data_IF_333714428797
#
_entry.id   IF_333714428797
#
_cell.length_a   1.000
_cell.length_b   1.000
_cell.length_c   1.000
_cell.angle_alpha   90.00
_cell.angle_beta   90.00
_cell.angle_gamma   90.00
#
_symmetry.space_group_name_H-M   'P 1'
#
loop_
_entity.id
_entity.type
_entity.pdbx_description
1 polymer ?
#
# COMPACT_ATOMS: atom_id res chain seq x y z
N UNK A 1 2.17 17.82 -25.22
CA UNK A 1 0.35 17.97 -25.37
C UNK A 1 0.29 18.77 -23.50
N UNK A 2 -0.87 18.85 -23.72
CA UNK A 2 -1.29 19.14 -22.44
C UNK A 2 -2.35 18.27 -21.67
N UNK A 3 -1.90 17.92 -20.45
CA UNK A 3 -2.71 16.67 -19.82
C UNK A 3 -3.23 17.46 -18.24
N UNK A 4 -4.15 16.82 -17.73
CA UNK A 4 -5.32 16.59 -17.07
C UNK A 4 -4.79 15.44 -15.94
N UNK A 5 -4.39 15.70 -14.61
CA UNK A 5 -4.33 14.62 -13.41
C UNK A 5 -5.35 15.03 -12.61
N UNK A 6 -6.54 13.86 -12.45
CA UNK A 6 -7.46 13.72 -11.62
C UNK A 6 -6.66 13.15 -10.28
N UNK A 7 -6.44 13.91 -9.13
CA UNK A 7 -5.78 13.43 -7.80
C UNK A 7 -4.37 13.27 -7.61
N UNK A 8 -3.95 14.65 -6.64
CA UNK A 8 -2.58 14.58 -6.24
C UNK A 8 -2.07 13.76 -4.94
N UNK A 9 -2.22 12.39 -5.06
CA UNK A 9 -1.85 11.35 -4.50
C UNK A 9 -0.27 11.10 -5.21
N UNK A 10 0.38 10.06 -4.65
CA UNK A 10 1.87 9.65 -5.04
C UNK A 10 1.76 9.16 -6.41
N UNK A 11 0.50 8.68 -6.68
CA UNK A 11 0.68 8.00 -8.39
C UNK A 11 0.37 9.31 -9.32
N UNK A 12 -0.47 10.65 -8.97
CA UNK A 12 -0.62 11.63 -9.85
C UNK A 12 0.37 12.29 -9.44
N UNK A 13 0.86 12.58 -8.36
CA UNK A 13 2.17 14.03 -8.51
C UNK A 13 3.23 13.66 -9.08
N UNK A 14 4.02 12.03 -8.83
CA UNK A 14 4.84 11.45 -9.71
C UNK A 14 4.60 11.60 -11.07
N UNK A 15 3.44 10.77 -11.57
CA UNK A 15 3.33 11.49 -13.15
C UNK A 15 3.28 12.56 -13.57
N UNK A 16 2.51 13.35 -12.55
CA UNK A 16 2.93 15.09 -12.95
C UNK A 16 4.16 15.38 -13.85
N UNK A 17 5.16 15.25 -12.37
CA UNK A 17 6.28 15.46 -12.74
C UNK A 17 7.21 14.76 -13.99
N UNK A 18 7.14 13.25 -13.81
CA UNK A 18 7.72 12.84 -15.25
C UNK A 18 7.18 13.21 -16.47
N UNK A 19 5.54 13.84 -16.39
CA UNK A 19 5.48 14.10 -17.73
C UNK A 19 5.91 15.42 -18.48
N UNK A 20 6.25 16.50 -17.05
CA UNK A 20 6.46 17.76 -16.79
C UNK A 20 8.03 17.55 -17.50
N UNK A 21 8.87 16.65 -17.01
CA UNK A 21 10.19 16.82 -17.27
C UNK A 21 10.25 16.35 -18.96
N UNK A 22 9.33 15.85 -19.33
CA UNK A 22 9.40 15.34 -20.72
C UNK A 22 8.48 16.19 -21.66
N UNK A 23 8.74 17.68 -21.10
CA UNK A 23 7.84 18.89 -21.77
C UNK A 23 6.54 18.97 -21.73
N UNK A 24 6.05 18.37 -21.70
CA UNK A 24 4.28 18.06 -21.23
C UNK A 24 4.03 19.69 -20.16
N UNK A 25 2.61 19.86 -20.54
CA UNK A 25 1.68 21.05 -19.46
C UNK A 25 1.13 20.08 -19.05
N UNK A 26 0.92 20.05 -17.40
CA UNK A 26 0.33 19.24 -16.47
C UNK A 26 -0.29 20.20 -15.37
N UNK A 27 -1.61 20.21 -15.82
CA UNK A 27 -2.92 20.12 -14.60
C UNK A 27 -3.08 19.41 -13.62
N UNK A 28 -2.32 19.24 -12.28
CA UNK A 28 -2.94 18.58 -11.63
C UNK A 28 -4.58 18.94 -10.50
N UNK A 29 -5.33 18.23 -10.37
CA UNK A 29 -6.45 18.64 -9.44
C UNK A 29 -6.65 17.84 -8.72
N UNK A 30 -6.83 18.42 -7.23
CA UNK A 30 -7.40 17.80 -5.79
C UNK A 30 -8.09 18.32 -5.17
N UNK A 31 -9.17 17.38 -4.15
CA UNK A 31 -9.68 18.81 -3.06
C UNK A 31 -9.02 19.00 -2.30
N UNK A 32 -7.98 18.07 -1.91
CA UNK A 32 -7.28 18.69 -0.95
C UNK A 32 -6.18 19.71 -1.39
N UNK A 33 -5.99 20.77 -0.17
CA UNK A 33 -5.41 21.97 -0.40
C UNK A 33 -3.65 21.56 -0.11
N UNK A 34 -3.49 20.23 0.31
CA UNK A 34 -1.89 20.16 1.01
C UNK A 34 -1.87 20.20 2.36
N UNK A 35 -0.65 20.32 2.80
CA UNK A 35 -0.35 20.78 4.67
C UNK A 35 -0.69 21.89 4.89
N UNK A 36 -1.11 22.47 5.90
CA UNK A 36 -1.55 24.03 6.51
C UNK A 36 0.14 24.45 7.02
N UNK A 37 0.22 25.56 6.87
CA UNK A 37 1.35 26.32 7.16
C UNK A 37 1.42 26.46 8.54
N UNK A 38 1.29 25.05 9.42
CA UNK A 38 2.01 24.95 10.77
C UNK A 38 2.04 23.27 10.54
N UNK A 39 2.02 23.05 9.38
CA UNK A 39 2.76 21.58 9.15
C UNK A 39 2.10 20.70 9.07
N UNK A 40 0.51 20.90 9.96
CA UNK A 40 -0.66 19.62 9.91
C UNK A 40 -1.29 19.65 8.47
N UNK A 41 -1.68 18.20 8.50
CA UNK A 41 -2.26 17.52 6.99
C UNK A 41 -3.13 16.67 7.45
N UNK A 42 -3.97 16.71 7.73
CA UNK A 42 -5.60 15.61 7.70
C UNK A 42 -5.77 14.91 6.54
N UNK A 43 -5.05 15.31 5.45
CA UNK A 43 -5.87 14.50 3.91
C UNK A 43 -6.81 13.45 4.06
N UNK A 44 -7.68 14.46 4.28
CA UNK A 44 -8.85 13.69 4.77
C UNK A 44 -9.57 13.25 3.05
N UNK A 45 -9.57 11.92 3.36
CA UNK A 45 -10.40 11.00 2.19
C UNK A 45 -8.87 10.00 1.44
N UNK A 46 -7.97 10.20 2.44
CA UNK A 46 -6.85 9.23 2.60
C UNK A 46 -7.09 8.44 3.66
N UNK A 47 -7.86 7.58 3.95
CA UNK A 47 -7.59 6.73 5.30
C UNK A 47 -6.66 5.89 5.78
N UNK A 48 -5.50 5.60 4.20
CA UNK A 48 -4.55 5.26 5.09
C UNK A 48 -3.06 6.07 5.31
N UNK A 49 -3.21 7.29 5.37
CA UNK A 49 -2.60 8.41 5.17
C UNK A 49 -1.50 8.85 6.75
N UNK A 50 -2.26 8.00 8.08
CA UNK A 50 -1.07 7.95 8.80
C UNK A 50 -1.16 6.64 9.49
N UNK A 51 -1.76 5.70 8.51
CA UNK A 51 -1.18 4.25 8.77
C UNK A 51 -0.08 3.67 8.67
N UNK A 52 0.57 2.78 9.10
CA UNK A 52 1.88 2.24 8.33
C UNK A 52 2.06 1.78 6.97
N UNK A 53 3.15 2.09 6.26
CA UNK A 53 3.72 2.18 4.84
C UNK A 53 4.72 1.36 4.68
N UNK A 54 5.14 0.55 3.98
CA UNK A 54 6.46 0.76 3.45
C UNK A 54 6.70 0.78 2.08
N UNK A 55 7.47 1.98 1.76
CA UNK A 55 8.24 2.34 0.96
C UNK A 55 8.75 1.17 0.17
N UNK A 56 8.78 0.67 -1.49
CA UNK A 56 9.17 -0.58 -1.46
C UNK A 56 10.32 -0.23 -2.77
N UNK A 57 11.03 -1.25 -2.55
CA UNK A 57 12.47 -0.98 -3.51
C UNK A 57 12.37 -0.43 -5.24
N UNK A 58 10.58 -1.09 -5.47
CA UNK A 58 10.07 -0.52 -7.14
C UNK A 58 10.08 0.82 -6.63
N UNK A 59 9.37 1.22 -5.54
CA UNK A 59 9.18 3.33 -5.74
C UNK A 59 10.58 3.57 -5.61
N UNK A 60 11.64 3.24 -5.17
CA UNK A 60 12.67 3.82 -5.37
C UNK A 60 13.33 4.04 -6.70
N UNK A 61 13.38 2.98 -7.05
CA UNK A 61 13.59 2.21 -8.45
C UNK A 61 12.97 3.45 -9.48
N UNK A 62 11.60 3.28 -9.61
CA UNK A 62 10.68 4.37 -10.09
C UNK A 62 11.26 6.08 -9.73
N UNK A 63 11.73 6.19 -8.29
CA UNK A 63 12.13 7.95 -8.22
C UNK A 63 13.62 7.62 -8.81
N UNK A 64 14.26 6.84 -8.79
CA UNK A 64 15.59 6.97 -9.10
C UNK A 64 15.69 7.26 -10.71
N UNK A 65 14.88 6.48 -11.62
CA UNK A 65 14.52 6.67 -12.87
C UNK A 65 14.25 7.83 -13.84
N UNK A 66 13.38 8.61 -12.75
CA UNK A 66 12.27 9.50 -13.35
C UNK A 66 12.59 11.05 -12.54
N UNK A 67 13.23 10.84 -11.48
CA UNK A 67 13.28 11.79 -10.44
C UNK A 67 14.03 11.84 -8.88
N UNK A 68 15.64 11.64 -9.41
CA UNK A 68 16.45 11.26 -8.48
C UNK A 68 16.39 11.98 -7.31
N UNK A 69 16.33 13.61 -7.83
CA UNK A 69 16.19 14.19 -6.77
C UNK A 69 15.17 14.51 -5.61
N UNK A 70 13.84 13.18 -6.09
CA UNK A 70 13.08 13.01 -4.95
C UNK A 70 13.36 11.98 -4.01
N UNK A 71 14.05 11.30 -4.09
CA UNK A 71 14.63 10.26 -3.23
C UNK A 71 15.57 10.94 -2.36
N UNK A 72 16.50 12.13 -2.86
CA UNK A 72 17.45 12.58 -2.36
C UNK A 72 17.35 13.32 -1.14
N UNK A 73 15.52 13.98 -1.18
CA UNK A 73 15.14 14.81 -0.33
C UNK A 73 14.31 14.07 0.27
N UNK A 74 13.69 13.01 0.07
CA UNK A 74 13.00 12.03 1.18
C UNK A 74 14.09 11.20 2.42
N UNK A 75 15.46 11.07 1.57
CA UNK A 75 16.64 11.04 2.30
C UNK A 75 17.14 12.44 3.53
N UNK A 76 16.84 13.44 2.75
CA UNK A 76 17.19 14.50 3.68
C UNK A 76 16.30 15.02 4.12
N UNK A 77 14.97 14.65 4.83
CA UNK A 77 13.79 14.96 5.02
C UNK A 77 13.83 13.56 6.38
N UNK A 78 14.72 12.53 6.36
CA UNK A 78 14.77 11.86 7.43
C UNK A 78 14.54 10.79 7.09
N UNK A 79 14.00 9.75 5.63
CA UNK A 79 13.66 9.18 5.48
C UNK A 79 15.26 7.70 5.23
N UNK A 80 15.22 6.52 6.01
CA UNK A 80 16.27 5.67 6.00
C UNK A 80 16.03 4.50 5.00
N UNK A 81 17.22 4.35 4.58
CA UNK A 81 16.98 2.88 3.19
C UNK A 81 16.92 1.65 4.28
N UNK A 82 15.93 0.73 3.39
CA UNK A 82 15.70 -0.29 4.94
C UNK A 82 16.22 -1.74 3.58
N UNK A 83 17.48 -2.32 4.44
CA UNK A 83 18.08 -3.23 4.05
C UNK A 83 18.06 -4.58 4.43
N UNK A 84 18.31 -5.74 3.66
CA UNK A 84 18.52 -7.06 3.80
C UNK A 84 19.68 -7.68 4.08
N UNK A 85 20.13 -8.05 5.45
CA UNK A 85 21.75 -8.26 5.45
C UNK A 85 21.93 -9.57 4.32
N UNK A 86 22.86 -9.34 3.62
CA UNK A 86 23.46 -10.58 2.37
C UNK A 86 24.02 -11.63 3.55
N UNK A 87 23.93 -12.83 2.98
CA UNK A 87 24.76 -13.87 3.34
C UNK A 87 26.11 -14.31 3.11
N UNK A 88 26.79 -14.59 3.34
CA UNK A 88 28.61 -14.83 3.15
C UNK A 88 29.26 -13.57 2.46
N UNK A 89 28.77 -12.96 3.33
CA UNK A 89 30.47 -11.68 2.87
C UNK A 89 29.69 -10.10 2.06
N UNK A 90 28.49 -10.69 0.75
CA UNK A 90 28.14 -9.77 0.17
C UNK A 90 27.55 -8.29 0.83
N UNK A 91 26.75 -7.53 0.01
CA UNK A 91 26.75 -5.98 0.57
C UNK A 91 25.38 -6.31 0.85
N UNK A 92 24.77 -5.73 2.11
CA UNK A 92 23.56 -5.66 1.95
C UNK A 92 22.28 -5.19 0.87
N UNK A 93 21.41 -6.35 1.31
CA UNK A 93 20.51 -5.20 0.16
C UNK A 93 19.32 -4.24 0.19
N UNK A 94 19.19 -3.49 -0.48
CA UNK A 94 18.57 -1.73 -0.09
C UNK A 94 17.59 -3.13 -0.88
N UNK A 95 16.18 -2.75 0.11
CA UNK A 95 14.49 -3.30 -0.03
C UNK A 95 13.66 -1.99 -0.07
N UNK A 96 13.85 -0.97 0.05
CA UNK A 96 12.64 -0.30 0.07
C UNK A 96 13.39 1.21 1.03
N UNK A 97 12.68 2.79 1.63
CA UNK A 97 12.61 3.05 2.12
C UNK A 97 11.39 2.91 3.41
N UNK A 98 12.17 3.47 4.56
CA UNK A 98 11.32 3.24 5.64
C UNK A 98 10.94 5.33 6.08
N UNK A 99 9.62 5.14 5.68
CA UNK A 99 8.87 6.62 5.55
C UNK A 99 7.17 6.77 5.58
N UNK A 100 7.37 8.08 6.27
CA UNK A 100 5.58 7.75 6.84
C UNK A 100 5.11 8.33 5.37
N UNK A 101 4.05 7.99 4.99
CA UNK A 101 3.36 8.38 3.45
C UNK A 101 3.15 9.98 3.85
N UNK A 102 2.98 10.30 4.97
CA UNK A 102 2.69 11.90 4.94
C UNK A 102 4.05 12.61 4.57
N UNK A 103 5.37 12.07 5.52
CA UNK A 103 6.57 12.59 4.37
C UNK A 103 6.43 12.58 2.55
N UNK A 104 6.52 11.39 2.33
CA UNK A 104 6.63 11.02 0.80
C UNK A 104 5.46 11.66 0.43
N UNK A 105 4.56 11.63 0.63
CA UNK A 105 3.37 12.68 -0.04
C UNK A 105 3.59 14.40 0.12
N UNK A 106 3.87 14.47 1.22
CA UNK A 106 4.72 16.24 1.24
C UNK A 106 5.96 16.29 0.05
N UNK A 107 6.95 15.27 0.36
CA UNK A 107 8.25 16.07 -0.98
C UNK A 107 8.38 15.88 -1.92
N UNK A 108 6.78 14.81 -2.27
CA UNK A 108 6.30 14.63 -4.19
C UNK A 108 5.47 16.10 -4.54
N UNK A 109 4.78 16.67 -3.56
CA UNK A 109 3.96 17.32 -3.24
C UNK A 109 5.03 19.20 -3.60
N UNK A 110 6.00 19.18 -2.87
CA UNK A 110 6.65 20.59 -2.93
C UNK A 110 7.78 20.65 -4.04
N UNK A 111 8.21 19.04 -4.77
CA UNK A 111 9.00 18.62 -6.23
C UNK A 111 7.77 19.19 -7.24
N UNK A 112 6.37 18.84 -7.10
CA UNK A 112 5.54 19.08 -8.20
C UNK A 112 5.35 20.91 -8.23
N UNK A 113 5.24 21.28 -7.23
CA UNK A 113 5.11 22.74 -6.85
C UNK A 113 6.18 23.26 -7.47
N UNK A 114 7.53 23.17 -7.05
CA UNK A 114 8.38 23.70 -7.97
C UNK A 114 8.89 23.12 -8.84
N UNK A 115 7.99 21.97 -9.54
CA UNK A 115 8.64 21.68 -10.73
C UNK A 115 8.05 22.95 -12.29
N UNK A 116 8.56 23.64 -12.69
CA UNK A 116 7.91 23.84 -14.00
C UNK A 116 7.03 22.85 -15.20
N UNK A 117 6.09 23.46 -15.67
CA UNK A 117 5.06 23.06 -16.44
C UNK A 117 4.01 22.13 -15.97
N UNK A 118 4.48 21.94 -13.98
CA UNK A 118 3.20 21.71 -13.37
C UNK A 118 2.52 22.74 -12.98
N UNK A 119 1.11 22.61 -13.14
CA UNK A 119 0.23 23.54 -12.29
C UNK A 119 -0.69 22.62 -11.08
N UNK A 120 -0.50 22.83 -9.59
CA UNK A 120 -1.76 22.20 -8.79
C UNK A 120 -2.72 23.34 -8.48
N UNK A 121 -4.30 22.71 -8.82
CA UNK A 121 -5.53 23.14 -8.70
C UNK A 121 -6.30 22.33 -7.38
N UNK A 122 -6.42 23.50 -6.51
CA UNK A 122 -7.69 22.99 -5.68
C UNK A 122 -8.56 22.71 -5.85
N UNK A 123 -9.46 21.88 -6.02
CA UNK A 123 -11.19 21.33 -6.99
C UNK A 123 -11.44 20.46 -6.37
N UNK A 124 -12.86 20.14 -6.66
CA UNK A 124 -13.38 18.67 -6.86
C UNK A 124 -13.48 18.41 -8.36
N UNK A 125 -12.93 17.27 -8.90
CA UNK A 125 -13.39 16.64 -10.19
C UNK A 125 -14.60 16.61 -10.02
N UNK A 126 -15.13 16.60 -10.74
CA UNK A 126 -16.82 16.24 -11.16
C UNK A 126 -16.94 15.32 -11.87
N UNK A 127 -16.39 15.38 -13.02
CA UNK A 127 -16.53 14.42 -14.22
C UNK A 127 -15.54 14.71 -15.08
N UNK A 128 -14.97 13.40 -16.28
CA UNK A 128 -14.58 14.26 -17.74
C UNK A 128 -15.31 14.47 -18.38
N UNK A 129 -14.77 15.63 -19.23
CA UNK A 129 -15.41 16.24 -20.67
C UNK A 129 -14.99 15.53 -21.39
N UNK A 130 -16.46 15.47 -22.51
CA UNK A 130 -16.33 14.56 -23.59
C UNK A 130 -16.45 15.45 -24.76
N UNK A 131 -16.14 15.73 -25.94
CA UNK A 131 -15.90 15.87 -27.10
C UNK A 131 -15.81 14.63 -28.23
N UNK A 132 -16.75 14.24 -29.36
CA UNK A 132 -16.53 13.64 -30.66
C UNK A 132 -16.17 12.41 -30.02
N UNK A 133 -16.77 11.45 -28.98
CA UNK A 133 -16.57 9.81 -28.33
C UNK A 133 -14.59 10.11 -27.51
N UNK A 134 -14.30 10.90 -27.20
CA UNK A 134 -13.01 11.44 -26.49
C UNK A 134 -12.77 11.79 -25.22
N UNK A 135 -12.19 12.05 -24.44
CA UNK A 135 -11.99 12.92 -23.30
C UNK A 135 -10.90 14.21 -23.78
N UNK A 136 -11.97 15.16 -23.11
CA UNK A 136 -11.57 15.89 -23.61
C UNK A 136 -10.97 18.13 -22.30
N UNK A 137 -10.80 16.65 -21.57
CA UNK A 137 -10.67 17.55 -20.24
C UNK A 137 -11.37 17.12 -18.71
N UNK A 138 -11.01 17.67 -17.86
CA UNK A 138 -11.72 18.21 -16.60
C UNK A 138 -13.48 19.01 -16.56
N UNK A 139 -14.07 18.75 -15.56
CA UNK A 139 -15.10 19.44 -15.11
C UNK A 139 -14.37 19.35 -13.68
N UNK A 140 -14.11 20.48 -13.40
CA UNK A 140 -13.96 21.11 -11.71
C UNK A 140 -14.59 21.84 -10.93
N UNK A 141 -15.31 21.74 -9.37
CA UNK A 141 -16.56 22.72 -9.40
C UNK A 141 -17.09 23.29 -10.11
N UNK A 142 -17.64 22.33 -11.09
CA UNK A 142 -18.42 22.91 -12.32
C UNK A 142 -18.08 23.74 -13.61
N UNK A 143 -16.88 23.99 -13.67
CA UNK A 143 -16.13 24.81 -15.05
C UNK A 143 -15.05 23.57 -15.26
N UNK A 144 -14.94 24.40 -16.79
CA UNK A 144 -14.51 23.44 -17.80
C UNK A 144 -12.62 23.36 -17.54
N UNK A 145 -11.84 23.10 -17.64
CA UNK A 145 -10.36 22.18 -17.39
C UNK A 145 -10.22 21.88 -18.56
N UNK A 146 -9.75 22.17 -19.90
CA UNK A 146 -9.32 21.62 -21.22
C UNK A 146 -8.19 20.75 -21.22
N UNK A 147 -8.19 19.26 -22.04
CA UNK A 147 -6.96 19.11 -21.89
C UNK A 147 -6.88 17.80 -23.10
N UNK A 148 -5.86 17.47 -23.49
CA UNK A 148 -5.41 16.74 -24.59
C UNK A 148 -5.82 15.03 -23.95
N UNK A 149 -4.63 14.98 -22.91
CA UNK A 149 -5.04 13.93 -22.16
C UNK A 149 -5.76 14.06 -20.80
N UNK A 150 -6.21 13.03 -20.68
CA UNK A 150 -6.84 12.82 -18.99
C UNK A 150 -6.05 11.91 -18.29
N UNK A 151 -5.60 12.26 -17.10
CA UNK A 151 -5.10 11.36 -16.20
C UNK A 151 -6.18 10.88 -14.98
N UNK A 152 -6.64 9.26 -14.71
CA UNK A 152 -7.51 9.11 -13.74
C UNK A 152 -6.39 8.92 -12.67
N UNK A 153 -6.11 9.61 -11.57
CA UNK A 153 -5.38 8.96 -10.60
C UNK A 153 -6.07 9.07 -9.03
N UNK A 154 -7.08 9.11 -9.21
CA UNK A 154 -8.11 9.46 -7.74
C UNK A 154 -7.81 8.71 -6.47
N UNK A 155 -8.12 7.43 -6.76
CA UNK A 155 -7.24 6.29 -5.96
C UNK A 155 -8.51 5.30 -6.41
N UNK A 156 -8.81 4.10 -5.07
CA UNK A 156 -10.01 3.20 -5.38
C UNK A 156 -11.15 4.07 -5.17
N UNK A 157 -11.37 5.22 -4.79
CA UNK A 157 -13.04 5.92 -4.76
C UNK A 157 -13.44 6.91 -5.79
N UNK A 158 -12.15 6.49 -6.80
CA UNK A 158 -12.58 7.59 -8.01
C UNK A 158 -13.55 6.60 -9.14
N UNK A 159 -14.78 7.63 -9.59
CA UNK A 159 -15.60 6.46 -10.73
C UNK A 159 -15.49 7.54 -11.76
N UNK A 160 -14.50 7.93 -12.40
CA UNK A 160 -14.41 8.42 -13.74
C UNK A 160 -14.75 8.49 -15.13
N UNK A 161 -15.89 7.82 -15.70
CA UNK A 161 -16.42 7.25 -17.04
C UNK A 161 -16.22 5.27 -16.36
N UNK A 162 -16.57 5.56 -14.93
CA UNK A 162 -16.39 3.78 -14.45
C UNK A 162 -18.37 3.09 -15.10
N UNK A 163 -18.79 4.20 -15.72
CA UNK A 163 -20.15 3.23 -16.53
C UNK A 163 -19.64 2.88 -17.98
N UNK A 164 -18.51 3.16 -18.16
CA UNK A 164 -17.96 2.71 -19.60
C UNK A 164 -16.60 1.83 -19.71
N UNK A 165 -16.13 1.23 -18.51
CA UNK A 165 -15.28 0.26 -18.22
C UNK A 165 -15.99 -1.04 -17.99
N UNK A 166 -15.06 -2.12 -18.65
CA UNK A 166 -15.31 -3.36 -18.09
C UNK A 166 -15.80 -3.37 -16.82
N UNK A 167 -17.11 -4.55 -15.88
CA UNK A 167 -16.86 -4.55 -14.62
C UNK A 167 -15.83 -4.96 -13.95
N UNK A 168 -15.69 -4.46 -12.60
CA UNK A 168 -15.10 -4.23 -11.37
C UNK A 168 -14.73 -5.83 -11.15
N UNK A 169 -13.86 -6.47 -10.94
CA UNK A 169 -13.46 -7.53 -10.29
C UNK A 169 -12.92 -6.87 -8.76
N UNK A 170 -13.52 -7.53 -7.66
CA UNK A 170 -13.56 -7.00 -6.33
C UNK A 170 -13.74 -8.49 -5.68
N UNK A 171 -12.86 -8.28 -4.36
CA UNK A 171 -12.84 -9.40 -3.26
C UNK A 171 -12.65 -8.68 -1.56
N UNK A 172 -14.01 -8.75 -0.93
CA UNK A 172 -13.31 -8.46 0.56
C UNK A 172 -11.77 -9.08 1.19
N UNK A 173 -11.11 -8.15 1.74
CA UNK A 173 -9.86 -8.92 2.45
C UNK A 173 -9.88 -9.11 3.59
N UNK A 174 -11.23 -9.60 4.25
CA UNK A 174 -11.63 -10.12 5.35
C UNK A 174 -10.75 -9.65 6.37
N UNK A 175 -10.42 -8.31 6.43
CA UNK A 175 -9.12 -7.89 7.63
C UNK A 175 -9.62 -6.45 8.18
N UNK A 176 -9.52 -6.45 9.15
CA UNK A 176 -9.54 -5.03 9.78
C UNK A 176 -8.20 -4.87 10.37
N UNK A 177 -7.67 -3.36 10.99
CA UNK A 177 -6.93 -3.18 11.76
C UNK A 177 -7.01 -1.72 12.72
N UNK A 178 -5.91 -1.61 13.47
CA UNK A 178 -5.89 -0.48 14.40
C UNK A 178 -4.51 -0.39 13.90
N UNK A 179 -4.46 0.74 14.30
CA UNK A 179 -2.52 1.08 14.31
C UNK A 179 -2.72 2.77 15.41
N UNK A 180 -1.45 2.53 15.48
CA UNK A 180 -0.99 4.12 16.41
C UNK A 180 0.30 4.20 15.94
N UNK A 181 0.95 5.77 15.97
CA UNK A 181 2.16 6.39 15.50
C UNK A 181 3.10 6.32 17.11
N UNK A 182 4.22 6.29 17.25
CA UNK A 182 5.06 7.03 18.09
C UNK A 182 6.14 7.17 17.54
N UNK A 183 6.56 8.59 18.59
CA UNK A 183 8.54 8.93 18.34
C UNK A 183 8.92 8.31 19.41
N UNK A 184 9.91 7.88 19.35
CA UNK A 184 11.37 7.83 19.83
C UNK A 184 11.76 8.86 20.71
N UNK A 185 11.83 8.98 22.36
CA UNK A 185 12.05 9.77 22.78
C UNK A 185 13.62 10.34 22.80
N UNK A 186 14.53 10.97 22.75
CA UNK A 186 15.74 11.68 22.52
C UNK A 186 16.47 10.62 23.34
N UNK A 187 17.90 10.05 22.93
CA UNK A 187 18.81 8.90 23.55
C UNK A 187 17.63 7.49 23.49
N UNK A 188 16.41 7.54 23.46
CA UNK A 188 15.32 6.38 23.86
C UNK A 188 16.31 5.31 22.83
N UNK A 189 16.96 4.07 23.15
CA UNK A 189 17.18 2.86 21.63
C UNK A 189 16.15 2.01 21.11
N UNK A 190 16.17 2.50 20.19
CA UNK A 190 15.04 0.98 19.22
C UNK A 190 14.51 -0.43 20.16
N UNK A 191 13.13 -0.82 20.06
CA UNK A 191 13.37 -2.31 20.56
C UNK A 191 13.59 -2.84 19.56
N UNK A 192 12.91 -4.21 19.45
CA UNK A 192 13.41 -5.79 18.88
C UNK A 192 12.69 -5.91 17.51
N UNK A 193 13.48 -6.26 16.54
CA UNK A 193 13.07 -6.35 15.43
C UNK A 193 13.24 -8.09 14.67
N UNK A 194 12.72 -8.38 13.94
CA UNK A 194 12.06 -9.86 13.81
C UNK A 194 12.19 -9.72 12.11
N UNK A 195 12.06 -8.29 11.71
CA UNK A 195 12.39 -8.04 9.80
C UNK A 195 12.33 -7.40 9.59
N UNK A 196 13.44 -6.97 8.13
CA UNK A 196 13.84 -5.68 7.92
C UNK A 196 12.88 -4.11 8.01
N UNK A 197 11.46 -4.53 8.04
CA UNK A 197 10.70 -3.23 8.02
C UNK A 197 10.30 -3.28 9.83
N UNK A 198 10.45 -3.84 10.93
CA UNK A 198 10.15 -3.96 11.88
C UNK A 198 9.91 -5.27 12.78
N UNK A 199 9.24 -5.23 13.42
CA UNK A 199 8.82 -6.56 14.24
C UNK A 199 7.41 -6.97 13.54
N UNK A 200 7.13 -8.18 13.22
CA UNK A 200 5.84 -8.92 13.26
C UNK A 200 5.91 -10.32 13.83
N UNK A 201 4.50 -10.10 14.40
CA UNK A 201 4.16 -11.67 15.29
C UNK A 201 2.66 -11.78 14.41
N UNK A 202 2.45 -12.94 14.37
CA UNK A 202 1.57 -13.88 13.97
C UNK A 202 0.41 -14.82 14.93
N UNK A 203 -0.53 -14.40 15.67
CA UNK A 203 -1.46 -15.27 16.26
C UNK A 203 -2.20 -15.96 16.01
N UNK A 204 -2.63 -16.74 16.85
CA UNK A 204 -3.94 -17.35 16.14
C UNK A 204 -5.59 -15.98 16.38
N UNK A 205 -5.88 -16.19 15.48
CA UNK A 205 -7.01 -15.18 14.69
C UNK A 205 -6.52 -13.82 14.93
N UNK A 206 -5.10 -13.19 15.19
CA UNK A 206 -4.56 -11.85 15.15
C UNK A 206 -3.25 -11.54 14.41
N UNK A 207 -3.04 -10.56 14.47
CA UNK A 207 -1.41 -10.51 14.05
C UNK A 207 -1.06 -8.54 14.53
N UNK A 208 -0.09 -8.81 15.48
CA UNK A 208 0.34 -7.80 15.77
C UNK A 208 1.80 -7.38 15.01
N UNK A 209 2.56 -6.18 15.35
CA UNK A 209 3.34 -5.37 14.20
C UNK A 209 4.02 -4.30 14.45
N UNK A 210 5.20 -3.53 14.17
CA UNK A 210 5.70 -2.53 14.35
C UNK A 210 6.47 -1.96 12.92
N UNK A 211 5.91 -1.28 12.58
CA UNK A 211 6.93 -0.50 11.77
C UNK A 211 7.65 0.80 11.54
N UNK A 212 9.32 0.57 11.46
CA UNK A 212 10.44 1.63 11.39
C UNK A 212 9.59 2.80 10.14
N UNK A 213 9.43 4.10 10.73
CA UNK A 213 9.40 5.18 9.81
C UNK A 213 10.58 5.98 9.51
N UNK A 214 10.01 7.06 9.06
CA UNK A 214 11.13 8.13 9.05
C UNK A 214 11.58 9.01 10.78
N UNK A 215 12.30 9.70 10.25
CA UNK A 215 12.46 10.23 12.16
C UNK A 215 12.64 9.84 13.27
N UNK A 216 12.75 8.34 13.49
CA UNK A 216 12.43 8.05 14.74
C UNK A 216 11.61 7.86 15.04
N UNK A 217 10.69 7.45 14.16
CA UNK A 217 9.25 7.13 14.08
C UNK A 217 8.76 5.76 13.52
N UNK A 218 8.00 5.21 14.74
CA UNK A 218 7.90 4.06 14.44
C UNK A 218 5.25 4.31 14.14
N UNK A 219 5.35 3.20 13.58
CA UNK A 219 4.18 2.63 13.65
C UNK A 219 3.59 1.02 14.22
N UNK A 220 2.52 1.17 15.23
CA UNK A 220 2.04 -0.36 15.95
C UNK A 220 1.07 -0.33 15.39
N UNK A 221 0.84 -1.83 14.61
CA UNK A 221 -0.66 -2.28 14.04
C UNK A 221 -0.67 -3.32 15.15
N UNK A 222 -2.26 -3.47 14.95
CA UNK A 222 -3.30 -4.73 15.32
C UNK A 222 -4.10 -4.82 14.52
N UNK A 223 -3.82 -6.12 13.49
CA UNK A 223 -4.85 -6.69 12.71
C UNK A 223 -5.70 -7.98 13.41
N UNK A 224 -6.93 -7.98 12.58
CA UNK A 224 -7.65 -9.16 12.99
C UNK A 224 -8.80 -9.69 11.96
N UNK A 225 -9.88 -10.78 11.98
CA UNK A 225 -10.57 -10.62 10.98
C UNK A 225 -11.48 -9.59 10.55
N UNK A 226 -12.31 -9.34 9.95
CA UNK A 226 -13.34 -8.14 10.07
C UNK A 226 -14.53 -8.57 10.29
N UNK A 227 -14.58 -9.53 10.52
CA UNK A 227 -16.31 -10.23 10.81
C UNK A 227 -15.97 -10.78 12.39
N UNK A 228 -14.65 -10.16 13.18
CA UNK A 228 -14.63 -10.43 14.79
C UNK A 228 -15.30 -9.02 15.26
N UNK A 229 -16.28 -8.84 15.76
CA UNK A 229 -16.72 -7.89 16.47
C UNK A 229 -16.45 -7.50 17.66
N UNK A 230 -15.49 -8.41 18.71
CA UNK A 230 -15.38 -8.42 19.78
C UNK A 230 -13.32 -7.28 19.82
N UNK A 231 -12.90 -7.82 19.19
CA UNK A 231 -11.77 -7.55 19.00
C UNK A 231 -12.20 -6.05 18.33
N UNK A 232 -12.63 -5.78 17.67
CA UNK A 232 -13.15 -4.53 16.85
C UNK A 232 -13.00 -3.23 18.23
N UNK A 233 -13.05 -3.86 19.16
CA UNK A 233 -13.37 -2.82 20.71
C UNK A 233 -11.38 -2.40 20.27
N UNK A 234 -10.55 -3.08 19.84
CA UNK A 234 -9.33 -2.55 20.25
C UNK A 234 -8.80 -0.98 19.42
N UNK A 235 -9.94 -0.53 18.91
CA UNK A 235 -9.98 0.93 18.44
C UNK A 235 -9.72 1.88 20.04
N UNK A 236 -10.61 1.24 20.90
CA UNK A 236 -10.64 2.27 22.56
C UNK A 236 -9.31 2.59 22.79
N UNK A 237 -8.82 3.73 22.83
CA UNK A 237 -7.20 3.60 23.22
C UNK A 237 -6.76 3.28 24.09
N UNK A 238 -7.25 3.16 25.43
CA UNK A 238 -7.10 2.30 26.61
C UNK A 238 -6.73 0.85 25.88
N UNK A 239 -7.81 0.09 25.37
CA UNK A 239 -7.79 -1.46 25.23
C UNK A 239 -6.77 -1.30 24.09
N UNK A 240 -6.34 -0.60 23.21
CA UNK A 240 -5.36 -0.56 22.13
C UNK A 240 -3.75 -0.80 22.99
N UNK A 241 -3.64 0.52 23.75
CA UNK A 241 -2.41 0.39 24.93
C UNK A 241 -2.35 -0.72 25.48
N UNK A 242 -3.35 -1.29 26.40
CA UNK A 242 -3.29 -2.29 27.06
C UNK A 242 -2.64 -3.46 26.45
N UNK A 243 -3.53 -3.91 25.12
CA UNK A 243 -3.08 -4.89 24.43
C UNK A 243 -1.50 -4.73 23.64
N UNK A 244 -1.00 -3.80 23.09
CA UNK A 244 0.50 -3.69 22.76
C UNK A 244 1.52 -3.93 23.87
N UNK A 245 0.78 -3.54 25.13
CA UNK A 245 1.83 -3.49 26.08
C UNK A 245 2.20 -4.95 26.45
N UNK A 246 0.73 -5.79 25.89
CA UNK A 246 0.71 -7.43 26.22
C UNK A 246 1.65 -7.98 25.86
N UNK A 247 1.61 -7.32 24.10
CA UNK A 247 1.92 -8.27 23.30
C UNK A 247 3.88 -8.69 23.39
N UNK A 248 4.50 -9.30 23.21
CA UNK A 248 5.83 -9.45 23.42
C UNK A 248 6.82 -8.78 22.36
N UNK A 249 7.24 -7.60 22.74
CA UNK A 249 8.27 -7.26 22.35
C UNK A 249 7.64 -5.70 21.76
N UNK A 250 6.59 -5.90 21.50
CA UNK A 250 5.90 -4.63 21.21
C UNK A 250 5.76 -3.68 22.63
N UNK A 251 6.19 -3.92 23.61
CA UNK A 251 6.05 -3.20 24.95
C UNK A 251 7.45 -2.43 24.73
N UNK A 252 8.33 -3.00 23.86
CA UNK A 252 9.35 -2.12 23.89
C UNK A 252 9.61 -0.99 23.19
N UNK A 253 8.08 -1.15 22.29
CA UNK A 253 8.14 -0.10 21.41
C UNK A 253 7.17 0.74 21.83
N UNK A 254 6.02 0.62 22.86
CA UNK A 254 5.45 1.26 23.24
C UNK A 254 5.32 1.71 24.75
N UNK A 255 6.24 1.71 25.40
CA UNK A 255 7.15 1.92 26.75
C UNK A 255 6.94 3.71 27.27
N UNK A 256 5.92 4.00 27.67
CA UNK A 256 6.08 6.05 27.75
C UNK A 256 7.35 6.42 28.41
N UNK A 257 8.38 5.73 28.74
CA UNK A 257 9.63 6.14 29.41
C UNK A 257 10.01 6.16 27.94
N UNK A 258 10.05 5.69 26.96
CA UNK A 258 10.81 5.29 25.97
C UNK A 258 9.90 5.86 24.54
N UNK A 259 9.06 6.11 24.32
CA UNK A 259 8.05 6.52 23.25
C UNK A 259 7.10 7.60 23.89
N UNK A 260 6.65 8.50 23.03
CA UNK A 260 5.77 9.10 23.08
C UNK A 260 4.27 8.74 21.50
N UNK A 261 2.73 8.35 21.92
CA UNK A 261 2.06 8.75 20.61
C UNK A 261 2.34 10.21 19.86
N UNK A 262 2.58 9.90 18.61
CA UNK A 262 2.32 10.86 17.80
C UNK A 262 0.85 10.95 16.94
N UNK A 263 -0.25 10.07 17.10
CA UNK A 263 -1.43 10.59 16.90
C UNK A 263 -2.76 9.50 17.56
N UNK A 264 -3.65 9.52 17.45
CA UNK A 264 -4.74 8.92 17.88
C UNK A 264 -4.58 7.10 17.47
N UNK A 265 -5.17 6.69 18.12
CA UNK A 265 -5.77 5.05 17.55
C UNK A 265 -6.52 5.11 16.35
N UNK A 266 -6.11 4.66 15.30
CA UNK A 266 -6.59 5.00 13.87
C UNK A 266 -7.22 3.28 13.78
N UNK A 267 -8.55 3.32 13.40
CA UNK A 267 -9.01 2.25 12.85
C UNK A 267 -8.89 2.24 11.09
N UNK A 268 -8.54 1.44 10.23
CA UNK A 268 -8.42 0.58 9.12
C UNK A 268 -9.41 -0.67 8.83
N UNK A 269 -10.08 -0.37 7.84
CA UNK A 269 -11.49 -1.21 7.70
C UNK A 269 -11.75 -0.76 5.99
N UNK A 270 -13.03 -2.15 5.75
CA UNK A 270 -13.61 -2.14 4.66
C UNK A 270 -12.66 -2.15 3.49
N UNK A 271 -11.52 -3.25 3.74
CA UNK A 271 -10.64 -2.96 2.88
C UNK A 271 -11.21 -4.23 1.93
N UNK A 272 -11.04 -4.24 0.21
CA UNK A 272 -11.00 -4.53 -0.84
C UNK A 272 -9.92 -4.66 -1.64
N UNK A 273 -10.04 -5.97 -2.16
CA UNK A 273 -8.84 -6.47 -3.28
C UNK A 273 -10.15 -5.57 -4.51
N UNK A 274 -9.43 -4.86 -5.77
CA UNK A 274 -10.22 -4.85 -6.44
C UNK A 274 -9.04 -4.70 -8.47
N UNK A 275 -9.40 -5.06 -9.11
CA UNK A 275 -9.20 -5.17 -10.55
C UNK A 275 -9.88 -4.27 -11.64
N UNK A 276 -9.56 -3.03 -12.66
CA UNK A 276 -10.27 -2.86 -13.62
C UNK A 276 -9.47 -1.94 -14.41
N UNK A 277 -9.51 -2.68 -15.99
CA UNK A 277 -8.32 -2.31 -16.53
C UNK A 277 -8.92 -1.37 -17.11
N UNK A 278 -8.18 -0.56 -18.49
CA UNK A 278 -8.94 0.42 -19.18
C UNK A 278 -9.83 0.14 -20.20
N UNK A 279 -10.27 -1.18 -20.02
CA UNK A 279 -11.09 -1.38 -21.42
C UNK A 279 -12.43 -1.49 -21.12
N UNK A 280 -13.38 -1.44 -22.13
CA UNK A 280 -15.00 -1.95 -22.29
C UNK A 280 -15.24 -3.19 -22.35
N UNK A 281 -16.37 -3.75 -22.65
CA UNK A 281 -16.81 -5.07 -21.72
C UNK A 281 -16.23 -5.18 -23.66
N UNK A 282 -15.83 -4.87 -24.90
CA UNK A 282 -15.91 -5.55 -25.86
C UNK A 282 -14.34 -5.48 -26.09
N UNK A 283 -13.46 -5.00 -25.32
CA UNK A 283 -12.38 -5.08 -25.42
C UNK A 283 -11.34 -3.60 -25.92
N UNK A 284 -12.12 -2.67 -25.78
CA UNK A 284 -11.57 -1.06 -26.93
C UNK A 284 -11.53 -0.37 -25.56
N UNK A 285 -10.67 0.49 -25.75
CA UNK A 285 -10.34 1.80 -25.03
C UNK A 285 -11.90 2.42 -24.46
N UNK A 286 -12.24 2.16 -23.17
CA UNK A 286 -13.59 2.66 -22.26
C UNK A 286 -13.67 4.19 -23.05
N UNK A 287 -12.41 5.18 -22.81
CA UNK A 287 -12.78 6.34 -22.94
C UNK A 287 -11.11 7.28 -23.66
N UNK A 288 -10.99 6.85 -24.95
CA UNK A 288 -10.01 7.48 -25.71
C UNK A 288 -9.62 8.70 -25.15
N UNK A 289 -8.20 9.10 -24.98
CA UNK A 289 -8.14 10.08 -23.99
C UNK A 289 -8.38 10.10 -22.83
N UNK A 290 -8.70 9.19 -21.91
CA UNK A 290 -8.48 8.84 -20.62
C UNK A 290 -7.62 7.84 -20.45
N UNK A 291 -6.38 7.91 -19.42
CA UNK A 291 -6.02 6.88 -18.66
C UNK A 291 -6.48 6.69 -17.52
N UNK A 292 -6.58 5.69 -17.20
CA UNK A 292 -6.67 4.90 -15.21
C UNK A 292 -5.20 4.49 -14.79
N UNK A 293 -4.77 4.81 -13.48
CA UNK A 293 -3.67 5.05 -12.58
C UNK A 293 -4.00 4.26 -11.37
N UNK A 294 -2.89 3.75 -10.73
CA UNK A 294 -2.82 3.21 -9.83
C UNK A 294 -3.75 2.52 -8.79
N UNK A 295 -4.42 3.06 -8.17
CA UNK A 295 -5.80 2.54 -7.31
C UNK A 295 -7.03 2.12 -8.01
N UNK A 296 -6.81 3.29 -8.93
CA UNK A 296 -8.26 3.16 -9.92
C UNK A 296 -8.25 2.67 -11.44
N UNK A 297 -7.16 1.26 -11.22
CA UNK A 297 -6.99 0.64 -11.62
C UNK A 297 -7.00 -0.84 -10.95
N UNK A 298 -6.25 -0.94 -10.10
CA UNK A 298 -5.95 -1.96 -9.12
C UNK A 298 -5.16 -1.75 -7.32
N UNK A 299 -6.52 -2.03 -6.82
CA UNK A 299 -5.91 -1.73 -5.04
C UNK A 299 -5.96 -3.34 -4.66
N UNK A 300 -4.87 -3.66 -3.66
CA UNK A 300 -4.78 -4.75 -2.72
C UNK A 300 -4.97 -4.20 -1.55
N UNK A 301 -4.90 -5.43 -0.71
CA UNK A 301 -4.32 -5.60 1.07
C UNK A 301 -3.74 -4.58 0.83
N UNK A 302 -3.67 -3.57 1.96
CA UNK A 302 -2.98 -2.80 2.84
C UNK A 302 -1.69 -3.77 3.23
N UNK A 303 -2.14 -4.74 3.97
CA UNK A 303 -1.36 -4.79 5.01
C UNK A 303 0.01 -5.49 4.33
N UNK A 304 -0.30 -6.04 2.81
CA UNK A 304 1.47 -6.63 2.10
C UNK A 304 2.08 -5.27 1.32
N UNK A 305 1.91 -3.91 1.78
CA UNK A 305 2.19 -2.75 1.54
C UNK A 305 2.44 -2.94 0.01
N UNK A 306 1.71 -3.11 -0.65
CA UNK A 306 2.29 -3.14 -2.37
C UNK A 306 1.72 -1.98 -3.03
N UNK A 307 0.42 -0.96 -2.84
CA UNK A 307 -0.70 -0.46 -2.93
C UNK A 307 0.64 0.56 -3.97
N UNK A 308 1.66 1.63 -3.25
CA UNK A 308 2.26 2.40 -3.75
C UNK A 308 2.95 1.92 -4.88
N UNK A 309 3.88 0.85 -4.91
CA UNK A 309 4.57 0.13 -5.41
C UNK A 309 4.61 0.23 -6.62
N UNK A 310 2.72 -1.10 -6.89
CA UNK A 310 2.26 -1.55 -8.12
C UNK A 310 1.80 -0.15 -8.92
N UNK A 311 1.32 0.89 -7.87
CA UNK A 311 1.21 2.25 -9.06
C UNK A 311 1.58 3.39 -9.57
N UNK A 312 3.21 2.87 -8.91
CA UNK A 312 4.10 3.59 -9.57
C UNK A 312 4.88 3.25 -10.32
N UNK A 313 4.89 1.82 -10.61
CA UNK A 313 4.98 0.73 -11.85
C UNK A 313 4.14 0.89 -12.73
N UNK A 314 3.28 0.67 -12.71
CA UNK A 314 2.19 1.54 -13.99
C UNK A 314 2.87 3.19 -14.11
N UNK A 315 2.41 4.00 -13.35
CA UNK A 315 2.56 5.25 -13.86
C UNK A 315 3.91 5.58 -14.50
N UNK A 316 5.34 4.82 -13.91
CA UNK A 316 6.48 4.67 -15.01
C UNK A 316 6.67 4.09 -16.26
N UNK A 317 5.67 3.53 -16.09
CA UNK A 317 5.39 2.60 -17.60
C UNK A 317 4.55 3.48 -18.93
N UNK A 318 3.27 3.86 -18.06
CA UNK A 318 2.85 4.50 -19.04
C UNK A 318 3.65 6.05 -19.68
N UNK A 319 4.56 6.43 -18.18
CA UNK A 319 5.21 7.52 -18.81
C UNK A 319 6.40 7.63 -19.81
N UNK A 320 6.63 5.65 -19.71
CA UNK A 320 7.88 5.70 -20.82
C UNK A 320 7.15 5.43 -22.26
N UNK A 321 6.45 5.04 -22.48
CA UNK A 321 5.31 4.07 -23.43
C UNK A 321 4.41 5.63 -23.99
N UNK A 322 4.08 6.44 -23.09
CA UNK A 322 3.18 7.50 -23.88
C UNK A 322 3.90 8.30 -25.33
N UNK A 323 3.34 8.36 -26.32
CA UNK A 323 3.86 8.36 -27.51
C UNK A 323 2.37 9.95 -27.75
N UNK A 324 2.11 10.15 -28.82
CA UNK A 324 1.39 11.31 -29.38
C UNK A 324 -0.06 10.51 -29.19
N UNK A 325 -0.36 9.40 -29.85
CA UNK A 325 -1.87 8.70 -29.22
C UNK A 325 -2.02 7.69 -27.67
N UNK A 326 -2.79 8.81 -26.96
CA UNK A 326 -3.37 8.13 -25.54
C UNK A 326 -3.78 6.92 -26.22
N UNK A 327 -5.07 6.58 -26.86
CA UNK A 327 -5.33 5.35 -27.00
C UNK A 327 -4.53 4.21 -27.18
N UNK A 328 -3.39 4.32 -28.29
CA UNK A 328 -2.52 2.85 -28.32
C UNK A 328 -2.07 3.38 -26.64
N UNK A 329 -1.45 4.17 -26.38
CA UNK A 329 -0.86 4.53 -24.38
C UNK A 329 -1.91 3.36 -23.79
N UNK A 330 -3.23 3.98 -23.87
CA UNK A 330 -3.63 3.09 -23.01
C UNK A 330 -4.10 1.37 -23.31
N UNK A 331 -3.97 0.84 -24.18
CA UNK A 331 -3.94 -0.63 -24.77
C UNK A 331 -2.65 -1.37 -24.35
N UNK A 332 -1.32 -0.79 -24.88
CA UNK A 332 -0.48 -1.13 -24.11
C UNK A 332 -0.13 -0.82 -22.85
N UNK A 333 -0.36 -0.22 -22.07
CA UNK A 333 -0.66 0.05 -20.14
C UNK A 333 -1.85 -0.92 -20.03
N UNK A 334 -3.22 -1.54 -20.68
CA UNK A 334 -3.63 -2.10 -19.92
C UNK A 334 -3.17 -3.92 -20.18
N UNK A 335 -2.22 -4.22 -21.34
CA UNK A 335 -1.97 -5.45 -21.96
C UNK A 335 -1.13 -5.18 -20.53
N UNK A 336 0.11 -4.36 -20.55
CA UNK A 336 1.23 -4.89 -19.30
C UNK A 336 0.89 -4.91 -17.94
N UNK A 337 -0.57 -4.05 -17.58
CA UNK A 337 -1.13 -4.45 -16.30
C UNK A 337 -1.47 -5.73 -16.05
N UNK A 338 -2.25 -6.21 -17.34
CA UNK A 338 -2.65 -7.75 -17.23
C UNK A 338 -1.48 -8.80 -16.43
N UNK A 339 0.14 -8.42 -17.63
CA UNK A 339 0.90 -9.48 -17.39
C UNK A 339 1.86 -9.09 -15.69
N UNK A 340 2.14 -7.31 -15.45
CA UNK A 340 2.79 -7.41 -14.12
C UNK A 340 2.39 -7.00 -13.28
N UNK A 341 0.70 -6.44 -13.15
CA UNK A 341 -0.21 -6.02 -11.66
C UNK A 341 -0.94 -7.42 -11.81
N UNK A 342 -1.94 -8.06 -12.50
CA UNK A 342 -2.74 -8.36 -12.33
C UNK A 342 -2.82 -9.29 -11.53
N UNK A 343 -1.21 -10.02 -11.66
CA UNK A 343 -0.82 -11.31 -10.99
C UNK A 343 -0.93 -10.92 -9.57
N UNK A 344 -0.37 -9.48 -9.07
CA UNK A 344 -0.70 -9.51 -7.66
C UNK A 344 -1.96 -9.37 -7.31
N UNK A 345 -3.22 -8.94 -7.48
CA UNK A 345 -4.20 -8.93 -7.02
C UNK A 345 -5.02 -10.21 -7.33
N UNK A 346 -4.31 -10.98 -7.99
CA UNK A 346 -5.10 -12.38 -7.89
C UNK A 346 -4.23 -13.51 -6.61
N UNK A 347 -3.02 -12.49 -6.65
CA UNK A 347 -2.23 -13.54 -5.50
C UNK A 347 -2.75 -12.99 -4.19
N UNK A 348 -3.63 -11.82 -3.77
CA UNK A 348 -4.22 -10.64 -3.00
C UNK A 348 -5.31 -11.60 -2.37
N UNK A 349 -5.97 -12.16 -3.69
CA UNK A 349 -7.40 -12.43 -3.32
C UNK A 349 -7.10 -13.86 -2.91
N UNK A 350 -6.29 -14.92 -3.16
CA UNK A 350 -6.05 -16.28 -2.35
C UNK A 350 -5.72 -16.39 -1.84
N UNK A 351 -4.38 -15.65 -1.24
CA UNK A 351 -4.11 -15.27 0.36
C UNK A 351 -4.97 -14.31 1.44
N UNK A 352 -5.69 -13.67 1.08
CA UNK A 352 -6.73 -12.82 1.59
C UNK A 352 -7.83 -14.69 1.90
N UNK A 353 -8.62 -14.72 1.63
CA UNK A 353 -9.30 -16.09 1.68
C UNK A 353 -8.73 -16.94 2.08
N UNK A 354 -7.17 -17.62 2.27
CA UNK A 354 -6.78 -18.65 3.01
C UNK A 354 -6.36 -17.75 4.23
N UNK A 355 -6.36 -16.28 4.36
CA UNK A 355 -5.70 -16.29 5.64
C UNK A 355 -7.64 -16.34 6.84
N UNK A 356 -8.20 -15.83 5.99
CA UNK A 356 -9.77 -15.56 6.95
C UNK A 356 -10.17 -17.37 7.43
N UNK A 357 -9.69 -18.09 6.56
CA UNK A 357 -9.84 -19.81 6.94
C UNK A 357 -9.11 -19.99 7.61
N UNK A 358 -7.77 -19.56 8.18
CA UNK A 358 -6.40 -20.01 9.09
C UNK A 358 -7.46 -19.14 10.55
N UNK A 359 -7.95 -17.94 10.28
CA UNK A 359 -8.41 -17.59 11.38
C UNK A 359 -9.38 -18.02 11.95
N UNK A 360 -10.27 -18.64 11.37
CA UNK A 360 -11.53 -19.18 11.53
C UNK A 360 -11.27 -20.67 12.24
N UNK A 361 -10.21 -21.29 12.13
CA UNK A 361 -9.37 -22.66 12.90
C UNK A 361 -9.09 -23.23 12.18
N UNK A 362 -9.38 -23.22 10.43
CA UNK A 362 -9.11 -24.30 9.61
C UNK A 362 -7.75 -24.53 9.56
N UNK A 363 -7.31 -25.82 8.76
CA UNK A 363 -6.39 -26.04 8.74
C UNK A 363 -6.33 -25.70 6.92
N UNK A 364 -4.61 -26.23 6.74
CA UNK A 364 -4.36 -25.59 5.36
C UNK A 364 -4.67 -26.94 4.66
N UNK A 365 -5.48 -26.38 3.26
CA UNK A 365 -5.84 -27.57 2.32
C UNK A 365 -5.13 -28.03 1.40
N UNK A 366 -4.81 -29.09 1.71
CA UNK A 366 -3.91 -29.60 0.59
C UNK A 366 -4.00 -30.19 -0.55
N UNK A 367 -5.88 -30.42 -0.87
CA UNK A 367 -5.94 -30.52 -2.36
C UNK A 367 -6.22 -29.49 -3.32
N UNK A 368 -5.89 -28.34 -2.80
CA UNK A 368 -5.57 -27.22 -3.71
C UNK A 368 -4.10 -26.46 -3.64
N UNK A 369 -3.52 -25.93 -4.62
CA UNK A 369 -2.22 -25.13 -4.61
C UNK A 369 -2.50 -24.58 -3.39
N UNK A 370 -1.13 -24.58 -3.18
CA UNK A 370 -0.79 -23.42 -2.17
C UNK A 370 -0.62 -22.03 -2.14
N UNK A 371 -1.06 -21.06 -1.31
CA UNK A 371 -0.78 -19.88 -1.34
C UNK A 371 -0.12 -19.57 -1.64
N UNK A 372 0.69 -18.00 -1.50
CA UNK A 372 1.73 -17.24 -1.52
C UNK A 372 1.91 -17.73 -0.25
N UNK A 373 0.99 -17.30 0.97
CA UNK A 373 1.13 -16.85 2.53
C UNK A 373 1.32 -18.61 2.97
N UNK A 374 1.16 -19.57 2.78
CA UNK A 374 1.49 -21.14 3.06
C UNK A 374 3.22 -21.03 2.57
N UNK A 375 3.34 -20.98 0.66
CA UNK A 375 4.58 -20.91 0.75
C UNK A 375 5.38 -20.18 1.29
N UNK A 376 4.94 -18.94 1.85
CA UNK A 376 6.20 -18.07 2.35
C UNK A 376 6.31 -18.25 4.28
N UNK A 377 5.53 -18.84 4.73
CA UNK A 377 5.80 -19.27 5.84
C UNK A 377 6.56 -20.72 5.62
N UNK A 378 5.86 -21.42 4.95
CA UNK A 378 7.15 -23.07 5.41
C UNK A 378 8.68 -22.73 4.73
N UNK A 379 8.92 -21.33 3.62
CA UNK A 379 10.52 -20.73 3.73
C UNK A 379 11.01 -20.13 4.92
N UNK A 380 10.33 -19.57 5.85
CA UNK A 380 10.32 -18.75 6.93
C UNK A 380 11.12 -19.87 7.92
N UNK A 381 10.72 -21.66 7.52
CA UNK A 381 11.37 -22.44 8.56
C UNK A 381 12.15 -23.45 7.54
N UNK A 382 12.06 -22.63 6.20
CA UNK A 382 13.19 -23.76 5.39
C UNK A 382 14.29 -23.14 4.63
N UNK A 383 15.21 -22.13 5.10
CA UNK A 383 16.25 -21.36 4.54
C UNK A 383 16.80 -21.78 2.86
N UNK A 384 16.95 -22.45 2.61
CA UNK A 384 16.95 -23.16 1.07
C UNK A 384 15.94 -22.48 0.04
N UNK A 385 14.32 -22.44 0.61
CA UNK A 385 13.45 -22.29 -0.20
C UNK A 385 13.56 -20.36 -0.20
N UNK A 386 13.94 -19.58 0.66
CA UNK A 386 13.94 -18.40 0.27
C UNK A 386 14.79 -17.77 -0.95
N UNK A 387 15.50 -18.63 -1.33
CA UNK A 387 16.18 -18.75 -2.53
C UNK A 387 15.08 -18.22 -3.97
N UNK A 388 13.56 -18.68 -3.71
CA UNK A 388 12.90 -18.79 -4.97
C UNK A 388 11.90 -17.82 -4.43
N UNK A 389 11.72 -17.63 -3.08
CA UNK A 389 10.71 -16.95 -2.56
C UNK A 389 11.21 -15.47 -1.99
N UNK A 390 12.34 -15.53 -1.60
CA UNK A 390 13.21 -13.78 -1.88
C UNK A 390 12.86 -13.10 -2.64
N UNK A 391 12.91 -13.36 -3.92
CA UNK A 391 12.40 -12.40 -4.92
C UNK A 391 10.95 -11.74 -4.93
N UNK A 392 9.99 -12.88 -4.85
CA UNK A 392 8.55 -12.46 -4.58
C UNK A 392 8.39 -11.92 -3.61
N UNK A 393 9.46 -11.82 -2.59
CA UNK A 393 8.92 -11.48 -1.24
C UNK A 393 9.07 -9.28 -1.40
N UNK A 394 10.41 -9.62 -2.06
CA UNK A 394 10.57 -8.04 -2.85
C UNK A 394 9.99 -7.28 -3.99
N UNK A 395 9.31 -8.22 -4.80
CA UNK A 395 8.72 -7.57 -5.49
C UNK A 395 9.49 -7.77 -6.84
N UNK A 396 10.84 -8.82 -6.59
CA UNK A 396 11.36 -8.94 -7.81
C UNK A 396 11.10 -9.96 -9.15
N UNK A 397 10.44 -10.57 -8.29
CA UNK A 397 9.77 -11.78 -9.16
C UNK A 397 7.99 -11.94 -9.11
N UNK A 398 7.30 -12.01 -10.38
CA UNK A 398 6.05 -12.17 -10.16
C UNK A 398 5.31 -13.55 -9.07
N UNK A 399 4.53 -13.42 -8.68
CA UNK A 399 3.71 -14.65 -7.91
C UNK A 399 4.01 -16.25 -8.17
N UNK A 400 3.61 -16.10 -9.56
CA UNK A 400 4.06 -17.38 -10.58
C UNK A 400 5.30 -18.12 -10.14
N UNK A 401 6.28 -17.34 -9.94
CA UNK A 401 7.45 -17.96 -9.61
C UNK A 401 7.68 -18.76 -8.49
N UNK A 402 6.19 -18.75 -7.23
CA UNK A 402 6.75 -19.72 -5.85
C UNK A 402 6.16 -21.25 -6.36
N UNK A 403 5.43 -21.21 -7.95
CA UNK A 403 5.57 -22.30 -8.35
C UNK A 403 6.19 -23.62 -7.81
N UNK A 404 7.73 -23.24 -8.02
CA UNK A 404 9.44 -23.90 -7.55
C UNK A 404 9.00 -23.86 -6.03
N UNK A 405 8.60 -23.45 -5.21
CA UNK A 405 8.91 -23.87 -3.67
C UNK A 405 8.00 -24.72 -3.42
N UNK A 406 6.56 -25.08 -4.25
CA UNK A 406 5.36 -25.28 -3.93
C UNK A 406 5.56 -26.21 -3.35
N UNK A 407 6.32 -27.40 -4.18
CA UNK A 407 6.54 -28.73 -3.64
C UNK A 407 6.75 -29.33 -2.74
N UNK A 408 8.50 -28.78 -1.83
CA UNK A 408 8.90 -28.79 -0.79
C UNK A 408 7.94 -28.17 0.63
N UNK A 409 7.32 -27.07 -0.40
CA UNK A 409 6.16 -26.28 1.28
C UNK A 409 5.28 -27.25 1.42
N UNK A 410 4.58 -28.02 0.03
CA UNK A 410 3.81 -28.99 0.33
C UNK A 410 4.05 -30.03 1.24
N UNK A 411 5.39 -30.46 0.99
CA UNK A 411 5.60 -31.81 1.62
C UNK A 411 6.02 -31.48 3.20
N UNK A 412 6.38 -29.71 3.69
CA UNK A 412 6.30 -30.15 4.98
C UNK A 412 4.95 -29.94 5.54
N UNK A 413 3.63 -29.48 4.83
CA UNK A 413 2.58 -29.50 5.39
C UNK A 413 2.29 -31.05 5.61
N UNK A 414 2.26 -31.57 4.63
CA UNK A 414 1.65 -33.05 4.61
C UNK A 414 2.41 -34.01 5.64
N UNK A 415 3.63 -33.62 6.10
CA UNK A 415 4.17 -34.30 7.04
C UNK A 415 3.84 -33.69 8.24
N UNK A 416 2.86 -32.86 8.62
CA UNK A 416 2.34 -32.29 9.32
C UNK A 416 2.75 -31.14 10.13
N UNK A 417 4.19 -30.81 9.42
CA UNK A 417 4.63 -29.30 9.97
C UNK A 417 2.95 -28.09 9.65
N UNK A 418 3.42 -26.90 10.98
CA UNK A 418 2.51 -25.92 10.92
C UNK A 418 3.66 -24.77 11.58
N UNK A 419 3.01 -23.40 10.90
CA UNK A 419 4.11 -22.70 11.39
C UNK A 419 3.55 -22.50 12.80
N UNK A 420 4.46 -22.26 13.51
CA UNK A 420 4.30 -21.31 14.75
C UNK A 420 4.14 -20.43 14.97
N UNK A 421 3.21 -20.23 16.02
CA UNK A 421 2.26 -19.03 16.61
C UNK A 421 2.37 -18.95 18.08
N UNK A 422 2.96 -17.84 18.69
CA UNK A 422 2.85 -17.62 19.97
C UNK A 422 1.64 -17.72 20.52
N UNK A 423 1.17 -18.50 21.91
CA UNK A 423 0.27 -18.54 22.49
C UNK A 423 -0.43 -17.92 23.43
N UNK A 424 0.41 -16.48 23.46
CA UNK A 424 0.03 -15.70 24.48
C UNK A 424 0.88 -14.47 23.84
N UNK A 425 -0.16 -13.31 24.10
CA UNK A 425 -1.18 -12.89 24.41
C UNK A 425 -2.25 -13.43 23.46
N UNK A 426 -3.08 -14.42 24.13
CA UNK A 426 -4.45 -15.32 23.20
C UNK A 426 -5.31 -14.10 22.97
N UNK A 427 -5.94 -14.49 21.95
CA UNK A 427 -7.25 -13.45 21.56
C UNK A 427 -8.15 -13.67 22.40
N UNK A 428 -8.44 -13.81 23.61
CA UNK A 428 -9.25 -14.05 25.03
C UNK A 428 -8.94 -13.28 25.83
N UNK A 429 -7.17 -12.97 25.83
CA UNK A 429 -6.92 -12.14 26.72
C UNK A 429 -7.10 -10.47 25.98
N UNK A 430 -6.78 -9.94 24.82
CA UNK A 430 -7.25 -9.07 24.19
C UNK A 430 -8.65 -8.93 24.75
N UNK A 431 -9.87 -9.78 24.37
CA UNK A 431 -11.25 -9.33 24.69
C UNK A 431 -11.13 -9.33 26.16
N UNK A 432 -10.75 -9.48 27.15
CA UNK A 432 -10.72 -9.35 28.71
C UNK A 432 -10.38 -7.68 28.61
N UNK A 433 -8.79 -7.54 27.98
CA UNK A 433 -8.55 -5.89 28.38
C UNK A 433 -9.71 -5.02 27.50
N UNK A 434 -10.36 -5.57 26.46
CA UNK A 434 -11.34 -4.22 25.63
C UNK A 434 -13.09 -4.40 27.05
N UNK A 435 -13.12 -5.20 27.31
CA UNK A 435 -14.31 -5.52 28.24
C UNK A 435 -13.81 -4.60 30.01
N UNK A 436 -12.57 -4.44 30.04
CA UNK A 436 -12.51 -3.38 30.99
C UNK A 436 -11.94 -2.17 30.60
N UNK A 437 -11.81 -2.21 28.99
CA UNK A 437 -11.94 -1.03 29.20
C UNK A 437 -12.83 -0.08 28.66
N UNK A 438 -13.63 -0.58 27.91
CA UNK A 438 -15.36 -0.09 27.69
C UNK A 438 -16.10 0.16 28.98
N UNK A 439 -16.25 1.63 28.71
CA UNK A 439 -16.93 2.26 29.94
C UNK A 439 -18.36 1.66 29.66
N UNK A 440 -18.86 0.98 28.74
CA UNK A 440 -20.12 1.00 28.59
C UNK A 440 -20.47 -0.71 29.50
N UNK A 441 -19.78 -1.51 29.40
CA UNK A 441 -19.66 -2.57 29.84
C UNK A 441 -19.30 -2.85 31.67
N UNK A 442 -18.97 -1.99 31.87
CA UNK A 442 -18.21 -1.70 33.43
C UNK A 442 -19.31 -1.48 34.19
#
# INVERSE_FOLDING_TARGET
MDAAIAGAGPTGLFTAVALARRGHRVTVVDRDGGPAADGTWPRRGVMQFHHPHGVRQQVVTALEAEMPDVRDALVAAGATVSLIPAAGGRPAMAVGLRCRRSLFERVLRDTALAQPGVTLVRGHVDDVLRSRGRAAGLRVDGRELAAELVINALGRAGRLAADLRAPEESSDCGVAYVSRQYALLPGAEPGPLNDPIGLLSRFAGYVAGVFLQDNRTVAVLLARPSADRELAGLRIPEAFEAAVRLVPGLDAWTDPERTEPITPVLPGGHLRNSYRGQLDEHGRVALPGLIHLGDAVCTTNPTAGRGIATSLMQARHLVRTLGTDPEAAALELDAWCAEHIRPWFDDHVAWDADQVRLWAGEDVDLSRPLTSGHIVAAAQANPPLMRVVGPYLTMQALPATLAAAEPAAREMYASGWRPAAPAVPSREDLIALIRRADPVTA
#
